data_IF_165766514331
#
_entry.id   IF_165766514331
#
_cell.length_a   1.000
_cell.length_b   1.000
_cell.length_c   1.000
_cell.angle_alpha   90.00
_cell.angle_beta   90.00
_cell.angle_gamma   90.00
#
_symmetry.space_group_name_H-M   'P 1'
#
loop_
_entity.id
_entity.type
_entity.pdbx_description
1 polymer ?
2 polymer ?
3 polymer ?
4 water ?
#
loop_
_entity_poly.entity_id
_entity_poly.type
_entity_poly.pdbx_seq_one_letter_code
_entity_poly.pdbx_strand_id
1 'polydeoxyribonucleotide' '(DT)(DA)(DT)(DA)(DA)(DC)(DT)(DT)(DC)(DG)(DT)(DA)(DT)(DA)(DG)(DC)' ?
2 'polydeoxyribonucleotide' '(DA)(DT)(DA)(DT)(DG)(DC)(DT)(DA)(DT)(DA)(DC)(DG)(DA)(DA)(DG)(DT)(DT)(DA)(DT)' ?
#
# COMPACT_ATOMS: atom_id res chain seq x y z
N UNK C 1 -5.56 1.59 -26.00
CA UNK C 1 -6.05 1.22 -27.33
C UNK C 1 -7.50 0.83 -27.25
N UNK C 2 -8.34 1.43 -28.08
CA UNK C 2 -9.76 1.10 -28.08
C UNK C 2 -10.01 -0.34 -28.52
N UNK C 3 -9.41 -0.77 -29.62
CA UNK C 3 -9.60 -2.16 -30.06
C UNK C 3 -9.57 -3.01 -28.80
N UNK C 4 -8.62 -2.69 -27.94
CA UNK C 4 -8.52 -3.40 -26.68
C UNK C 4 -9.48 -2.71 -25.70
N UNK C 5 -9.53 -1.38 -25.74
CA UNK C 5 -10.40 -0.60 -24.85
C UNK C 5 -11.84 -0.70 -25.29
N UNK C 6 -12.12 -0.01 -26.40
CA UNK C 6 -13.43 0.02 -27.03
C UNK C 6 -14.06 -1.37 -26.88
N UNK C 7 -13.21 -2.39 -26.99
CA UNK C 7 -13.65 -3.74 -26.80
C UNK C 7 -13.67 -4.08 -25.31
N UNK C 8 -12.64 -3.68 -24.58
CA UNK C 8 -12.66 -3.99 -23.15
C UNK C 8 -13.73 -3.15 -22.46
N UNK C 9 -14.43 -2.35 -23.25
CA UNK C 9 -15.57 -1.63 -22.73
C UNK C 9 -16.53 -2.81 -22.72
N UNK C 10 -16.43 -3.62 -23.76
CA UNK C 10 -17.29 -4.80 -23.92
C UNK C 10 -16.69 -6.17 -23.53
N UNK C 11 -17.39 -6.82 -22.59
CA UNK C 11 -17.13 -8.19 -22.07
C UNK C 11 -17.08 -8.45 -20.55
N UNK C 12 -16.69 -9.68 -20.22
CA UNK C 12 -16.58 -10.12 -18.83
C UNK C 12 -17.93 -9.94 -18.14
N UNK C 13 -18.89 -10.74 -18.61
CA UNK C 13 -20.31 -10.74 -18.19
C UNK C 13 -20.75 -10.34 -16.79
N UNK C 14 -19.87 -10.43 -15.82
CA UNK C 14 -20.25 -10.05 -14.48
C UNK C 14 -19.19 -9.25 -13.74
N UNK C 15 -19.18 -7.95 -14.02
CA UNK C 15 -18.25 -6.99 -13.40
C UNK C 15 -17.73 -7.41 -12.04
N UNK C 16 -18.63 -7.41 -11.04
CA UNK C 16 -18.27 -7.77 -9.68
C UNK C 16 -17.50 -9.09 -9.51
N UNK C 17 -17.01 -9.63 -10.62
CA UNK C 17 -16.20 -10.83 -10.65
C UNK C 17 -14.75 -10.46 -10.31
N UNK C 18 -14.33 -9.26 -10.68
CA UNK C 18 -12.97 -8.80 -10.36
C UNK C 18 -13.00 -7.43 -9.76
N UNK C 19 -12.00 -7.14 -8.93
CA UNK C 19 -11.90 -5.84 -8.29
C UNK C 19 -11.68 -4.78 -9.38
N UNK C 20 -12.12 -3.56 -9.11
CA UNK C 20 -11.91 -2.47 -10.06
C UNK C 20 -10.40 -2.27 -10.31
N UNK C 21 -9.62 -2.28 -9.24
CA UNK C 21 -8.18 -2.15 -9.41
C UNK C 21 -7.75 -3.28 -10.35
N UNK C 22 -8.25 -4.49 -10.12
CA UNK C 22 -7.86 -5.59 -11.00
C UNK C 22 -8.21 -5.27 -12.47
N UNK C 23 -9.40 -4.73 -12.72
CA UNK C 23 -9.77 -4.44 -14.09
C UNK C 23 -8.84 -3.45 -14.72
N UNK C 24 -8.37 -2.50 -13.93
CA UNK C 24 -7.48 -1.44 -14.42
C UNK C 24 -6.16 -2.03 -14.92
N UNK C 25 -5.61 -2.96 -14.17
CA UNK C 25 -4.37 -3.59 -14.54
C UNK C 25 -4.54 -4.45 -15.79
N UNK C 26 -5.64 -5.18 -15.87
CA UNK C 26 -5.91 -6.04 -17.02
C UNK C 26 -5.88 -5.20 -18.29
N UNK C 27 -6.50 -4.03 -18.20
CA UNK C 27 -6.57 -3.11 -19.32
C UNK C 27 -5.18 -2.53 -19.69
N UNK C 28 -4.40 -2.13 -18.68
CA UNK C 28 -3.09 -1.56 -18.94
C UNK C 28 -2.21 -2.63 -19.63
N UNK C 29 -2.25 -3.83 -19.08
CA UNK C 29 -1.49 -4.93 -19.63
C UNK C 29 -1.90 -5.23 -21.07
N UNK C 30 -3.21 -5.25 -21.32
CA UNK C 30 -3.77 -5.50 -22.64
C UNK C 30 -3.35 -4.45 -23.66
N UNK C 31 -3.25 -3.21 -23.20
CA UNK C 31 -2.80 -2.14 -24.07
C UNK C 31 -1.33 -2.42 -24.43
N UNK C 32 -0.54 -2.76 -23.43
CA UNK C 32 0.88 -3.03 -23.61
C UNK C 32 1.11 -4.21 -24.57
N UNK C 33 0.48 -5.32 -24.25
CA UNK C 33 0.60 -6.50 -25.04
C UNK C 33 0.12 -6.23 -26.50
N UNK C 34 -1.00 -5.52 -26.66
CA UNK C 34 -1.55 -5.19 -27.99
C UNK C 34 -0.60 -4.31 -28.82
N UNK C 35 -0.06 -3.27 -28.18
CA UNK C 35 0.88 -2.39 -28.86
C UNK C 35 2.12 -3.21 -29.34
N UNK C 36 2.63 -4.11 -28.49
CA UNK C 36 3.81 -4.91 -28.81
C UNK C 36 3.50 -5.87 -29.94
N UNK C 37 2.29 -6.41 -29.92
CA UNK C 37 1.86 -7.31 -30.95
C UNK C 37 1.76 -6.52 -32.29
N UNK C 38 1.24 -5.31 -32.21
CA UNK C 38 1.10 -4.48 -33.39
C UNK C 38 2.45 -4.16 -34.02
N UNK C 39 3.37 -3.61 -33.22
CA UNK C 39 4.70 -3.25 -33.69
C UNK C 39 5.48 -4.43 -34.25
N UNK C 40 5.32 -5.59 -33.64
CA UNK C 40 6.07 -6.75 -34.03
C UNK C 40 5.28 -7.69 -34.88
N UNK C 41 4.11 -7.23 -35.30
CA UNK C 41 3.27 -8.07 -36.13
C UNK C 41 2.92 -9.45 -35.61
N UNK C 42 2.45 -9.54 -34.36
CA UNK C 42 2.02 -10.85 -33.84
C UNK C 42 0.52 -10.81 -33.54
N UNK C 43 -0.07 -11.99 -33.38
CA UNK C 43 -1.50 -12.14 -33.06
C UNK C 43 -1.74 -11.87 -31.59
N UNK C 44 -2.59 -10.89 -31.30
CA UNK C 44 -2.92 -10.52 -29.91
C UNK C 44 -3.79 -11.48 -29.12
N UNK C 45 -4.77 -12.10 -29.77
CA UNK C 45 -5.61 -13.12 -29.12
C UNK C 45 -6.23 -14.08 -30.12
N UNK C 46 -6.16 -15.36 -29.83
CA UNK C 46 -5.50 -15.88 -28.65
C UNK C 46 -3.99 -15.81 -28.83
N UNK C 47 -3.29 -15.50 -27.74
CA UNK C 47 -1.85 -15.36 -27.75
C UNK C 47 -1.09 -16.65 -27.98
N UNK C 48 0.01 -16.60 -28.75
CA UNK C 48 0.84 -17.79 -28.95
C UNK C 48 1.97 -17.77 -27.96
N UNK C 49 2.18 -18.91 -27.34
CA UNK C 49 3.20 -19.07 -26.30
C UNK C 49 4.55 -18.43 -26.61
N UNK C 50 5.07 -18.70 -27.80
CA UNK C 50 6.39 -18.21 -28.23
C UNK C 50 6.39 -16.71 -28.27
N UNK C 51 5.22 -16.17 -28.61
CA UNK C 51 5.01 -14.73 -28.61
C UNK C 51 4.94 -14.18 -27.18
N UNK C 52 4.25 -14.89 -26.29
CA UNK C 52 4.16 -14.43 -24.91
C UNK C 52 5.56 -14.44 -24.35
N UNK C 53 6.26 -15.55 -24.57
CA UNK C 53 7.62 -15.68 -24.11
C UNK C 53 8.50 -14.49 -24.52
N UNK C 54 8.41 -14.11 -25.80
CA UNK C 54 9.21 -13.01 -26.30
C UNK C 54 8.76 -11.70 -25.68
N UNK C 55 7.46 -11.54 -25.47
CA UNK C 55 6.93 -10.31 -24.84
C UNK C 55 7.43 -10.16 -23.39
N UNK C 56 7.49 -11.25 -22.65
CA UNK C 56 8.01 -11.19 -21.28
C UNK C 56 9.51 -10.79 -21.29
N UNK C 57 10.28 -11.35 -22.22
CA UNK C 57 11.70 -11.02 -22.35
C UNK C 57 11.86 -9.53 -22.70
N UNK C 58 10.91 -9.04 -23.47
CA UNK C 58 10.88 -7.64 -23.85
C UNK C 58 10.70 -6.75 -22.57
N UNK C 59 9.84 -7.21 -21.65
CA UNK C 59 9.60 -6.47 -20.39
C UNK C 59 10.87 -6.49 -19.58
N UNK C 60 11.46 -7.69 -19.48
CA UNK C 60 12.69 -7.83 -18.76
C UNK C 60 13.81 -6.96 -19.40
N UNK C 61 13.89 -6.98 -20.73
CA UNK C 61 14.93 -6.21 -21.43
C UNK C 61 14.74 -4.71 -21.31
N UNK C 62 13.53 -4.29 -20.91
CA UNK C 62 13.32 -2.89 -20.65
C UNK C 62 13.47 -2.46 -19.19
N UNK C 63 13.98 -3.36 -18.37
CA UNK C 63 14.25 -3.03 -16.98
C UNK C 63 13.08 -3.22 -16.01
N UNK C 64 12.05 -3.95 -16.38
CA UNK C 64 10.95 -4.11 -15.44
C UNK C 64 11.23 -5.14 -14.35
N UNK C 65 10.57 -4.96 -13.19
CA UNK C 65 10.74 -5.85 -12.02
C UNK C 65 10.05 -7.16 -12.27
N UNK C 66 10.53 -8.21 -11.60
CA UNK C 66 9.93 -9.53 -11.75
C UNK C 66 8.43 -9.48 -11.38
N UNK C 67 8.09 -8.78 -10.31
CA UNK C 67 6.68 -8.69 -9.94
C UNK C 67 5.85 -8.03 -11.06
N UNK C 68 6.44 -7.08 -11.78
CA UNK C 68 5.77 -6.43 -12.89
C UNK C 68 5.54 -7.41 -14.04
N UNK C 69 6.59 -8.17 -14.37
CA UNK C 69 6.50 -9.17 -15.44
C UNK C 69 5.45 -10.25 -15.13
N UNK C 70 5.43 -10.71 -13.86
CA UNK C 70 4.47 -11.71 -13.35
C UNK C 70 3.07 -11.13 -13.52
N UNK C 71 2.94 -9.82 -13.26
CA UNK C 71 1.65 -9.15 -13.43
C UNK C 71 1.10 -9.27 -14.88
N UNK C 72 1.94 -8.90 -15.86
CA UNK C 72 1.55 -8.96 -17.26
C UNK C 72 1.24 -10.39 -17.65
N UNK C 73 2.05 -11.31 -17.21
CA UNK C 73 1.77 -12.71 -17.55
C UNK C 73 0.44 -13.07 -16.91
N UNK C 74 0.24 -12.60 -15.66
CA UNK C 74 -0.97 -12.85 -14.87
C UNK C 74 -2.26 -12.46 -15.61
N UNK C 75 -2.31 -11.23 -16.08
CA UNK C 75 -3.47 -10.77 -16.82
C UNK C 75 -3.70 -11.55 -18.11
N UNK C 76 -2.61 -11.89 -18.79
CA UNK C 76 -2.71 -12.62 -20.04
C UNK C 76 -3.35 -13.95 -19.77
N UNK C 77 -2.88 -14.60 -18.70
CA UNK C 77 -3.44 -15.88 -18.31
C UNK C 77 -4.93 -15.68 -18.06
N UNK C 78 -5.27 -14.60 -17.35
CA UNK C 78 -6.66 -14.33 -17.07
C UNK C 78 -7.41 -14.18 -18.37
N UNK C 79 -7.33 -13.02 -19.01
CA UNK C 79 -8.00 -12.81 -20.29
C UNK C 79 -8.33 -14.19 -20.90
N UNK C 80 -7.30 -15.00 -21.04
CA UNK C 80 -7.42 -16.32 -21.61
C UNK C 80 -8.21 -17.31 -20.76
N UNK C 81 -7.95 -17.38 -19.46
CA UNK C 81 -8.67 -18.34 -18.62
C UNK C 81 -10.19 -18.16 -18.77
N UNK C 82 -10.65 -16.91 -18.84
CA UNK C 82 -12.07 -16.60 -18.97
C UNK C 82 -12.80 -17.09 -20.22
N UNK C 83 -12.09 -17.24 -21.33
CA UNK C 83 -12.72 -17.72 -22.56
C UNK C 83 -12.27 -19.14 -22.78
N UNK C 84 -12.04 -19.84 -21.67
CA UNK C 84 -11.60 -21.23 -21.73
C UNK C 84 -10.63 -21.52 -22.87
N UNK C 85 -9.36 -21.14 -22.65
CA UNK C 85 -8.26 -21.37 -23.60
C UNK C 85 -7.03 -21.66 -22.73
N UNK C 86 -6.21 -22.62 -23.12
CA UNK C 86 -5.01 -22.91 -22.33
C UNK C 86 -4.36 -21.56 -21.99
N UNK C 87 -4.06 -21.36 -20.72
CA UNK C 87 -3.45 -20.11 -20.29
C UNK C 87 -2.04 -20.07 -20.83
N UNK C 88 -1.60 -18.89 -21.27
CA UNK C 88 -0.23 -18.79 -21.77
C UNK C 88 0.75 -19.48 -20.84
N UNK C 89 0.55 -19.35 -19.53
CA UNK C 89 1.44 -19.98 -18.58
C UNK C 89 1.55 -21.50 -18.67
N UNK C 90 0.52 -22.17 -19.18
CA UNK C 90 0.60 -23.62 -19.26
C UNK C 90 1.32 -24.17 -20.47
N UNK C 91 1.93 -23.26 -21.22
CA UNK C 91 2.76 -23.57 -22.36
C UNK C 91 4.11 -23.70 -21.69
N UNK C 92 4.87 -24.72 -22.03
CA UNK C 92 6.14 -24.85 -21.36
C UNK C 92 7.15 -23.78 -21.78
N UNK C 93 6.89 -23.11 -22.88
CA UNK C 93 7.82 -22.05 -23.30
C UNK C 93 7.74 -20.85 -22.35
N UNK C 94 6.53 -20.57 -21.89
CA UNK C 94 6.29 -19.46 -20.95
C UNK C 94 6.77 -19.83 -19.55
N UNK C 95 6.65 -21.10 -19.20
CA UNK C 95 7.10 -21.59 -17.90
C UNK C 95 8.60 -21.50 -17.76
N UNK C 96 9.33 -21.98 -18.77
CA UNK C 96 10.79 -21.94 -18.70
C UNK C 96 11.22 -20.49 -18.64
N UNK C 97 10.54 -19.63 -19.41
CA UNK C 97 10.92 -18.24 -19.41
C UNK C 97 10.80 -17.55 -18.06
N UNK C 98 9.65 -17.72 -17.40
CA UNK C 98 9.45 -17.09 -16.10
C UNK C 98 10.48 -17.56 -15.08
N UNK C 99 10.89 -18.82 -15.24
CA UNK C 99 11.90 -19.42 -14.39
C UNK C 99 13.25 -18.78 -14.71
N UNK C 100 13.64 -18.77 -15.98
CA UNK C 100 14.91 -18.15 -16.32
C UNK C 100 14.92 -16.70 -15.80
N UNK C 101 13.88 -15.94 -16.16
CA UNK C 101 13.74 -14.52 -15.74
C UNK C 101 13.91 -14.29 -14.25
N UNK C 102 13.28 -15.14 -13.45
CA UNK C 102 13.38 -15.03 -12.00
C UNK C 102 14.79 -15.25 -11.52
N UNK C 103 15.44 -16.25 -12.08
CA UNK C 103 16.80 -16.59 -11.70
C UNK C 103 17.82 -15.50 -12.03
N UNK C 104 17.79 -15.00 -13.27
CA UNK C 104 18.72 -13.96 -13.64
C UNK C 104 18.54 -12.73 -12.78
N UNK C 105 17.32 -12.21 -12.77
CA UNK C 105 16.97 -11.00 -12.02
C UNK C 105 17.48 -11.12 -10.59
N UNK C 106 17.22 -12.27 -9.99
CA UNK C 106 17.70 -12.55 -8.64
C UNK C 106 19.25 -12.50 -8.63
N UNK C 107 19.89 -13.35 -9.43
CA UNK C 107 21.34 -13.37 -9.49
C UNK C 107 21.89 -11.99 -9.82
N UNK C 108 21.01 -11.12 -10.27
CA UNK C 108 21.36 -9.74 -10.60
C UNK C 108 21.23 -8.92 -9.34
N UNK C 109 20.96 -9.61 -8.23
CA UNK C 109 20.79 -8.95 -6.94
C UNK C 109 19.43 -8.24 -6.79
N UNK C 110 18.54 -8.43 -7.74
CA UNK C 110 17.24 -7.79 -7.63
C UNK C 110 16.38 -8.44 -6.56
N UNK C 111 15.70 -7.59 -5.78
CA UNK C 111 14.84 -8.01 -4.67
C UNK C 111 13.69 -7.01 -4.51
N UNK C 112 12.54 -7.47 -4.03
CA UNK C 112 11.37 -6.60 -3.85
C UNK C 112 11.69 -5.46 -2.88
N UNK C 113 11.41 -4.25 -3.32
CA UNK C 113 11.63 -3.08 -2.48
C UNK C 113 10.57 -3.02 -1.35
N UNK C 114 10.67 -2.00 -0.52
CA UNK C 114 9.73 -1.80 0.58
C UNK C 114 9.75 -0.32 0.93
N UNK C 115 8.58 0.22 1.29
CA UNK C 115 8.45 1.63 1.65
C UNK C 115 9.43 2.04 2.73
N UNK C 116 9.84 3.30 2.66
CA UNK C 116 10.74 3.83 3.64
C UNK C 116 9.94 3.84 4.94
N UNK C 117 10.52 3.24 5.98
CA UNK C 117 9.87 3.11 7.28
C UNK C 117 9.59 4.43 8.01
N UNK C 118 8.39 4.55 8.55
CA UNK C 118 8.04 5.69 9.37
C UNK C 118 7.87 4.97 10.73
N UNK C 119 8.84 5.16 11.61
CA UNK C 119 8.88 4.44 12.89
C UNK C 119 8.60 5.34 14.06
N UNK C 120 8.68 4.78 15.27
CA UNK C 120 8.43 5.55 16.48
C UNK C 120 9.32 6.80 16.63
N UNK C 121 10.58 6.71 16.21
CA UNK C 121 11.50 7.85 16.29
C UNK C 121 11.04 8.91 15.33
N UNK C 122 10.57 8.49 14.17
CA UNK C 122 10.00 9.41 13.17
C UNK C 122 8.71 10.07 13.69
N UNK C 123 7.83 9.28 14.31
CA UNK C 123 6.58 9.78 14.84
C UNK C 123 6.83 10.82 15.97
N UNK C 124 7.74 10.50 16.87
CA UNK C 124 8.08 11.40 17.97
C UNK C 124 8.67 12.71 17.43
N UNK C 125 9.50 12.61 16.41
CA UNK C 125 10.10 13.79 15.84
C UNK C 125 9.04 14.66 15.18
N UNK C 126 8.22 14.06 14.34
CA UNK C 126 7.17 14.83 13.68
C UNK C 126 6.23 15.42 14.73
N UNK C 127 5.95 14.64 15.77
CA UNK C 127 5.08 15.15 16.81
C UNK C 127 5.72 16.34 17.52
N UNK C 128 7.04 16.31 17.66
CA UNK C 128 7.77 17.41 18.27
C UNK C 128 7.59 18.69 17.44
N UNK C 129 7.76 18.58 16.13
CA UNK C 129 7.64 19.76 15.29
C UNK C 129 6.19 20.25 15.20
N UNK C 130 5.28 19.32 14.96
CA UNK C 130 3.89 19.63 14.67
C UNK C 130 2.83 19.78 15.78
N UNK C 131 3.05 19.16 16.94
CA UNK C 131 2.04 19.17 18.00
C UNK C 131 1.50 20.51 18.48
N UNK C 132 2.35 21.55 18.52
CA UNK C 132 1.88 22.88 18.96
C UNK C 132 1.22 23.72 17.85
N UNK C 133 1.31 23.23 16.62
CA UNK C 133 0.75 23.93 15.48
C UNK C 133 -0.74 24.28 15.56
N UNK C 134 -1.09 25.42 15.01
CA UNK C 134 -2.47 25.87 14.98
C UNK C 134 -3.02 25.82 13.55
N UNK C 135 -2.20 25.28 12.63
CA UNK C 135 -2.61 25.14 11.22
C UNK C 135 -3.52 23.92 11.08
N UNK C 136 -4.70 24.12 10.51
CA UNK C 136 -5.67 23.06 10.31
C UNK C 136 -5.03 21.81 9.62
N UNK C 137 -4.29 22.06 8.55
CA UNK C 137 -3.54 21.04 7.81
C UNK C 137 -2.62 20.23 8.72
N UNK C 138 -1.87 20.90 9.59
CA UNK C 138 -0.97 20.20 10.51
C UNK C 138 -1.75 19.40 11.52
N UNK C 139 -2.88 19.92 11.98
CA UNK C 139 -3.67 19.21 12.99
C UNK C 139 -4.21 17.91 12.36
N UNK C 140 -4.72 18.03 11.14
CA UNK C 140 -5.26 16.88 10.41
C UNK C 140 -4.17 15.87 10.12
N UNK C 141 -3.04 16.35 9.57
CA UNK C 141 -1.95 15.48 9.15
C UNK C 141 -1.31 14.71 10.26
N UNK C 142 -1.18 15.36 11.41
CA UNK C 142 -0.62 14.71 12.59
C UNK C 142 -1.58 13.64 13.14
N UNK C 143 -2.88 13.90 13.07
CA UNK C 143 -3.82 12.87 13.52
C UNK C 143 -3.75 11.68 12.56
N UNK C 144 -3.61 11.99 11.26
CA UNK C 144 -3.55 10.96 10.22
C UNK C 144 -2.31 10.08 10.45
N UNK C 145 -1.19 10.70 10.75
CA UNK C 145 0.03 9.93 10.93
C UNK C 145 -0.05 9.09 12.20
N UNK C 146 -0.74 9.60 13.22
CA UNK C 146 -0.88 8.89 14.47
C UNK C 146 -1.70 7.62 14.25
N UNK C 147 -2.79 7.77 13.53
CA UNK C 147 -3.63 6.63 13.24
C UNK C 147 -2.89 5.59 12.40
N UNK C 148 -2.21 6.07 11.36
CA UNK C 148 -1.49 5.18 10.45
C UNK C 148 -0.48 4.32 11.19
N UNK C 149 0.28 4.96 12.10
CA UNK C 149 1.31 4.29 12.85
C UNK C 149 0.74 3.35 13.93
N UNK C 150 -0.26 3.84 14.67
CA UNK C 150 -0.93 3.10 15.77
C UNK C 150 -1.73 1.90 15.27
N UNK C 151 -2.42 2.07 14.14
CA UNK C 151 -3.30 1.02 13.64
C UNK C 151 -2.72 0.18 12.52
N UNK C 152 -1.67 0.67 11.85
CA UNK C 152 -1.08 -0.07 10.72
C UNK C 152 -2.09 -0.23 9.59
N UNK C 153 -3.15 0.55 9.61
CA UNK C 153 -4.13 0.45 8.53
C UNK C 153 -3.56 0.97 7.20
N UNK C 154 -4.00 0.34 6.10
CA UNK C 154 -3.63 0.78 4.75
C UNK C 154 -4.32 2.14 4.47
N UNK C 155 -3.74 2.95 3.60
CA UNK C 155 -4.35 4.24 3.25
C UNK C 155 -5.80 4.15 2.77
N UNK C 156 -6.16 3.14 1.97
CA UNK C 156 -7.56 2.99 1.52
C UNK C 156 -8.55 2.76 2.68
N UNK C 157 -8.08 2.10 3.74
CA UNK C 157 -8.90 1.84 4.91
C UNK C 157 -9.02 3.10 5.73
N UNK C 158 -7.93 3.84 5.84
CA UNK C 158 -7.97 5.06 6.61
C UNK C 158 -8.87 6.09 5.90
N UNK C 159 -8.81 6.15 4.57
CA UNK C 159 -9.63 7.10 3.82
C UNK C 159 -11.14 6.86 4.03
N UNK C 160 -11.47 5.61 4.33
CA UNK C 160 -12.85 5.25 4.48
C UNK C 160 -13.45 5.23 5.89
N UNK C 161 -12.66 5.56 6.87
CA UNK C 161 -13.20 5.63 8.22
C UNK C 161 -14.21 6.80 8.29
N UNK C 162 -15.39 6.53 8.84
CA UNK C 162 -16.40 7.56 9.05
C UNK C 162 -16.45 7.82 10.53
N UNK C 163 -16.90 9.01 10.92
CA UNK C 163 -16.98 9.38 12.32
C UNK C 163 -17.75 8.37 13.19
N UNK C 164 -18.83 7.83 12.64
CA UNK C 164 -19.62 6.85 13.37
C UNK C 164 -18.84 5.57 13.65
N UNK C 165 -17.70 5.36 12.99
CA UNK C 165 -16.93 4.15 13.20
C UNK C 165 -16.16 4.25 14.52
N UNK C 166 -16.15 5.44 15.08
CA UNK C 166 -15.35 5.65 16.27
C UNK C 166 -16.15 5.50 17.57
N UNK C 167 -15.63 4.76 18.52
CA UNK C 167 -16.30 4.57 19.80
C UNK C 167 -15.22 4.72 20.87
N UNK C 168 -15.59 4.56 22.13
CA UNK C 168 -14.60 4.68 23.18
C UNK C 168 -14.36 3.41 23.94
N UNK C 169 -13.14 3.27 24.42
CA UNK C 169 -12.82 2.07 25.14
C UNK C 169 -12.14 2.43 26.42
N UNK C 170 -11.47 1.44 26.99
CA UNK C 170 -10.83 1.58 28.26
C UNK C 170 -10.02 2.87 28.35
N UNK C 171 -10.37 3.73 29.30
CA UNK C 171 -9.61 4.96 29.55
C UNK C 171 -9.98 6.13 28.68
N UNK C 172 -10.96 5.95 27.81
CA UNK C 172 -11.37 7.04 26.94
C UNK C 172 -10.68 6.92 25.60
N UNK C 173 -9.77 5.99 25.49
CA UNK C 173 -9.07 5.77 24.23
C UNK C 173 -10.12 5.53 23.19
N UNK C 174 -9.84 5.89 21.93
CA UNK C 174 -10.77 5.62 20.83
C UNK C 174 -10.61 4.20 20.31
N UNK C 175 -11.68 3.70 19.73
CA UNK C 175 -11.71 2.39 19.12
C UNK C 175 -12.24 2.69 17.73
N UNK C 176 -11.58 2.18 16.70
CA UNK C 176 -12.09 2.44 15.37
C UNK C 176 -12.51 1.14 14.76
N UNK C 177 -13.77 1.10 14.33
CA UNK C 177 -14.35 -0.07 13.70
C UNK C 177 -14.01 -0.08 12.22
N UNK C 178 -13.45 -1.18 11.73
CA UNK C 178 -13.10 -1.37 10.31
C UNK C 178 -13.97 -2.52 9.82
N UNK C 179 -14.86 -2.28 8.85
CA UNK C 179 -15.73 -3.36 8.35
C UNK C 179 -15.02 -4.26 7.34
N UNK C 180 -15.53 -5.48 7.14
CA UNK C 180 -14.92 -6.43 6.20
C UNK C 180 -14.29 -5.72 5.00
N UNK C 189 -13.84 -6.55 9.51
CA UNK C 189 -14.74 -6.27 10.62
C UNK C 189 -14.04 -6.30 12.00
N UNK C 190 -12.99 -5.52 12.16
CA UNK C 190 -12.25 -5.51 13.40
C UNK C 190 -12.36 -4.16 14.09
N UNK C 191 -11.81 -4.06 15.30
CA UNK C 191 -11.81 -2.82 16.04
C UNK C 191 -10.34 -2.45 16.31
N UNK C 192 -9.93 -1.25 15.91
CA UNK C 192 -8.55 -0.77 16.15
C UNK C 192 -8.49 0.17 17.34
N UNK C 193 -7.67 -0.16 18.33
CA UNK C 193 -7.57 0.68 19.49
C UNK C 193 -6.45 1.70 19.39
N UNK C 194 -6.75 2.93 19.80
CA UNK C 194 -5.76 4.02 19.78
C UNK C 194 -5.23 4.29 21.19
N UNK C 195 -3.99 4.77 21.27
CA UNK C 195 -3.38 5.11 22.54
C UNK C 195 -4.04 6.40 22.99
N UNK C 196 -3.77 6.80 24.23
CA UNK C 196 -4.29 8.04 24.83
C UNK C 196 -3.79 9.23 24.02
N UNK C 197 -2.49 9.22 23.70
CA UNK C 197 -1.90 10.31 22.93
C UNK C 197 -2.46 10.43 21.51
N UNK C 198 -2.61 9.31 20.81
CA UNK C 198 -3.13 9.38 19.45
C UNK C 198 -4.60 9.75 19.50
N UNK C 199 -5.33 9.24 20.49
CA UNK C 199 -6.75 9.55 20.64
C UNK C 199 -6.83 11.07 20.81
N UNK C 200 -5.95 11.63 21.63
CA UNK C 200 -5.96 13.06 21.86
C UNK C 200 -5.74 13.86 20.56
N UNK C 201 -4.81 13.43 19.71
CA UNK C 201 -4.52 14.08 18.42
C UNK C 201 -5.74 14.00 17.51
N UNK C 202 -6.43 12.87 17.55
CA UNK C 202 -7.59 12.66 16.70
C UNK C 202 -8.74 13.52 17.19
N UNK C 203 -8.89 13.61 18.51
CA UNK C 203 -9.94 14.43 19.12
C UNK C 203 -9.77 15.90 18.69
N UNK C 204 -8.52 16.35 18.65
CA UNK C 204 -8.27 17.73 18.25
C UNK C 204 -8.68 17.94 16.81
N UNK C 205 -8.28 17.05 15.92
CA UNK C 205 -8.66 17.19 14.51
C UNK C 205 -10.19 17.18 14.38
N UNK C 206 -10.83 16.26 15.08
CA UNK C 206 -12.27 16.16 15.03
C UNK C 206 -12.89 17.51 15.51
N UNK C 207 -12.41 18.02 16.63
CA UNK C 207 -12.97 19.26 17.16
C UNK C 207 -12.81 20.49 16.26
N UNK C 208 -11.66 20.61 15.58
CA UNK C 208 -11.40 21.76 14.74
C UNK C 208 -12.06 21.67 13.35
N UNK C 209 -12.12 20.48 12.79
CA UNK C 209 -12.68 20.31 11.45
C UNK C 209 -14.23 20.27 11.38
N UNK C 210 -14.88 19.93 12.49
CA UNK C 210 -16.32 19.81 12.54
C UNK C 210 -16.83 18.55 11.84
N UNK C 211 -15.96 17.58 11.56
CA UNK C 211 -16.42 16.36 10.89
C UNK C 211 -17.53 15.64 11.67
N UNK C 212 -17.49 15.75 12.99
CA UNK C 212 -18.44 15.09 13.82
C UNK C 212 -19.84 15.73 13.73
N UNK C 213 -20.02 16.78 12.90
CA UNK C 213 -21.36 17.40 12.75
C UNK C 213 -22.34 16.45 12.10
N UNK C 214 -21.81 15.49 11.36
CA UNK C 214 -22.62 14.43 10.74
C UNK C 214 -21.82 13.12 10.88
N UNK C 215 -22.34 12.18 11.66
CA UNK C 215 -21.68 10.88 11.91
C UNK C 215 -21.32 10.06 10.66
N UNK C 216 -21.98 10.32 9.54
CA UNK C 216 -21.68 9.63 8.30
C UNK C 216 -20.48 10.28 7.61
N UNK C 217 -20.02 11.42 8.11
CA UNK C 217 -18.87 12.09 7.50
C UNK C 217 -17.63 11.22 7.63
N UNK C 218 -16.77 11.28 6.62
CA UNK C 218 -15.49 10.59 6.67
C UNK C 218 -14.65 11.33 7.69
N UNK C 219 -13.86 10.61 8.47
CA UNK C 219 -13.03 11.26 9.48
C UNK C 219 -12.06 12.31 8.87
N UNK C 220 -11.42 11.98 7.76
CA UNK C 220 -10.49 12.91 7.16
C UNK C 220 -11.12 13.54 5.93
N UNK C 221 -10.85 14.83 5.72
CA UNK C 221 -11.41 15.56 4.58
C UNK C 221 -10.39 16.59 4.11
N UNK C 222 -10.67 17.19 2.95
CA UNK C 222 -9.83 18.21 2.37
C UNK C 222 -9.74 19.45 3.27
N UNK C 223 -8.63 20.15 3.15
CA UNK C 223 -8.42 21.39 3.83
C UNK C 223 -7.84 22.35 2.78
N UNK C 224 -8.66 23.26 2.28
CA UNK C 224 -8.25 24.18 1.22
C UNK C 224 -7.21 25.18 1.67
N UNK C 225 -6.61 25.89 0.72
CA UNK C 225 -5.53 26.86 1.01
C UNK C 225 -5.93 27.94 2.02
N UNK C 226 -7.25 28.21 2.06
CA UNK C 226 -7.89 29.13 3.00
C UNK C 226 -7.75 28.59 4.42
N UNK C 227 -7.63 27.28 4.58
CA UNK C 227 -7.58 26.67 5.90
C UNK C 227 -9.01 26.26 6.30
N UNK C 228 -9.91 26.23 5.32
CA UNK C 228 -11.29 25.82 5.57
C UNK C 228 -11.44 24.35 5.20
N UNK C 229 -11.86 23.55 6.19
CA UNK C 229 -12.09 22.13 6.06
C UNK C 229 -13.41 21.90 5.33
N UNK C 230 -13.52 20.78 4.62
CA UNK C 230 -14.74 20.46 3.92
C UNK C 230 -15.23 19.08 4.27
N UNK C 231 -15.84 18.94 5.44
CA UNK C 231 -16.36 17.64 5.83
C UNK C 231 -17.28 17.11 4.74
N UNK C 232 -17.39 15.78 4.65
CA UNK C 232 -18.22 15.16 3.64
C UNK C 232 -18.52 13.71 3.97
N UNK C 233 -19.72 13.27 3.61
CA UNK C 233 -20.13 11.89 3.84
C UNK C 233 -20.18 11.14 2.52
N UNK C 234 -19.87 11.83 1.42
CA UNK C 234 -19.91 11.21 0.12
C UNK C 234 -18.54 11.25 -0.55
N UNK C 235 -17.67 12.13 -0.12
CA UNK C 235 -16.38 12.15 -0.74
C UNK C 235 -15.25 11.89 0.25
N UNK C 236 -14.39 10.93 -0.10
CA UNK C 236 -13.21 10.57 0.70
C UNK C 236 -11.98 11.32 0.21
N UNK C 237 -10.98 11.48 1.06
CA UNK C 237 -9.71 12.04 0.59
C UNK C 237 -9.19 10.88 -0.29
N UNK C 238 -8.52 11.18 -1.40
CA UNK C 238 -8.00 10.09 -2.25
C UNK C 238 -6.80 9.43 -1.50
N UNK C 239 -6.46 8.19 -1.88
CA UNK C 239 -5.31 7.54 -1.28
C UNK C 239 -4.06 8.32 -1.76
N UNK C 240 -4.17 8.96 -2.93
CA UNK C 240 -3.08 9.81 -3.44
C UNK C 240 -2.72 10.97 -2.48
N UNK C 241 -3.74 11.66 -1.95
CA UNK C 241 -3.57 12.77 -0.96
C UNK C 241 -2.91 12.27 0.34
N UNK C 242 -3.34 11.09 0.80
CA UNK C 242 -2.79 10.44 2.01
C UNK C 242 -1.30 10.09 1.77
N UNK C 243 -0.98 9.60 0.59
CA UNK C 243 0.43 9.37 0.28
C UNK C 243 1.15 10.75 0.29
N UNK C 244 0.47 11.80 -0.19
CA UNK C 244 1.04 13.16 -0.25
C UNK C 244 1.36 13.70 1.14
N UNK C 245 0.54 13.33 2.12
CA UNK C 245 0.80 13.75 3.51
C UNK C 245 2.12 13.15 4.00
N UNK C 246 2.32 11.87 3.69
CA UNK C 246 3.58 11.22 4.07
C UNK C 246 4.77 11.94 3.37
N UNK C 247 4.64 12.17 2.06
CA UNK C 247 5.67 12.85 1.26
C UNK C 247 5.97 14.23 1.82
N UNK C 248 4.94 15.04 2.03
CA UNK C 248 5.08 16.42 2.59
C UNK C 248 5.79 16.39 3.90
N UNK C 249 5.37 15.47 4.78
CA UNK C 249 5.95 15.38 6.11
C UNK C 249 7.41 15.03 6.02
N UNK C 250 7.75 14.20 5.04
CA UNK C 250 9.16 13.84 4.89
C UNK C 250 9.93 15.08 4.45
N UNK C 251 9.38 15.81 3.46
CA UNK C 251 10.02 17.02 2.94
C UNK C 251 10.25 17.99 4.08
N UNK C 252 9.25 18.09 4.95
CA UNK C 252 9.35 18.98 6.09
C UNK C 252 10.60 18.74 6.92
N UNK C 253 11.01 17.51 7.08
CA UNK C 253 12.16 17.29 7.93
C UNK C 253 13.44 17.16 7.14
N UNK C 254 13.33 16.65 5.91
CA UNK C 254 14.55 16.37 5.18
C UNK C 254 14.77 17.16 3.92
N UNK C 255 13.89 18.08 3.62
CA UNK C 255 14.03 18.83 2.39
C UNK C 255 13.54 18.01 1.20
N UNK C 256 13.69 18.53 -0.01
CA UNK C 256 13.24 17.83 -1.21
C UNK C 256 14.08 16.58 -1.49
N UNK C 257 13.50 15.63 -2.21
CA UNK C 257 14.20 14.38 -2.49
C UNK C 257 15.16 14.38 -3.64
N UNK C 258 16.13 13.47 -3.60
CA UNK C 258 17.11 13.39 -4.68
C UNK C 258 16.40 13.09 -5.98
N UNK C 259 16.86 13.68 -7.08
CA UNK C 259 16.21 13.50 -8.37
C UNK C 259 16.53 12.18 -9.09
N UNK C 260 16.92 11.15 -8.33
CA UNK C 260 17.21 9.87 -8.96
C UNK C 260 16.00 9.20 -9.57
N UNK C 261 14.80 9.58 -9.14
CA UNK C 261 13.59 8.96 -9.67
C UNK C 261 13.38 7.56 -9.07
N UNK C 262 14.18 7.23 -8.09
CA UNK C 262 14.02 5.94 -7.45
C UNK C 262 12.80 5.98 -6.52
N UNK C 263 12.10 4.86 -6.38
CA UNK C 263 10.96 4.81 -5.50
C UNK C 263 11.45 4.84 -4.06
N UNK C 264 10.56 5.22 -3.14
CA UNK C 264 10.85 5.19 -1.72
C UNK C 264 11.91 6.10 -1.18
N UNK C 265 12.09 7.26 -1.81
CA UNK C 265 13.08 8.22 -1.32
C UNK C 265 12.50 9.03 -0.17
N UNK C 266 11.17 9.03 -0.09
CA UNK C 266 10.41 9.75 0.93
C UNK C 266 9.36 8.79 1.49
N UNK C 267 8.76 9.11 2.63
CA UNK C 267 7.70 8.25 3.17
C UNK C 267 6.55 8.18 2.18
N UNK C 268 5.88 7.04 2.15
CA UNK C 268 4.73 6.85 1.28
C UNK C 268 3.60 6.20 2.11
N UNK C 269 2.52 5.81 1.42
CA UNK C 269 1.31 5.25 2.05
C UNK C 269 1.55 4.07 2.96
N UNK C 270 2.58 3.27 2.67
CA UNK C 270 2.86 2.08 3.48
C UNK C 270 3.89 2.25 4.57
N UNK C 271 4.46 3.45 4.65
CA UNK C 271 5.54 3.71 5.60
C UNK C 271 5.31 3.41 7.09
N UNK C 272 4.13 3.80 7.61
CA UNK C 272 3.86 3.63 9.03
C UNK C 272 3.55 2.15 9.32
N UNK C 273 2.93 1.46 8.36
CA UNK C 273 2.67 0.04 8.56
C UNK C 273 4.05 -0.71 8.61
N UNK C 274 4.92 -0.40 7.63
CA UNK C 274 6.27 -0.99 7.60
C UNK C 274 6.98 -0.62 8.94
N UNK C 275 6.96 0.66 9.30
CA UNK C 275 7.63 1.12 10.50
C UNK C 275 7.13 0.51 11.80
N UNK C 276 5.82 0.51 12.01
CA UNK C 276 5.27 -0.05 13.25
C UNK C 276 5.56 -1.56 13.37
N UNK C 277 5.54 -2.28 12.23
CA UNK C 277 5.79 -3.74 12.23
C UNK C 277 7.22 -3.99 12.67
N UNK C 278 8.15 -3.19 12.17
CA UNK C 278 9.55 -3.29 12.60
C UNK C 278 9.70 -2.95 14.07
N UNK C 279 8.99 -1.92 14.53
CA UNK C 279 9.08 -1.55 15.96
C UNK C 279 8.60 -2.66 16.89
N UNK C 280 7.51 -3.33 16.50
CA UNK C 280 6.97 -4.43 17.31
C UNK C 280 7.95 -5.59 17.31
N UNK C 281 8.44 -5.94 16.13
CA UNK C 281 9.42 -7.01 16.05
C UNK C 281 10.61 -6.64 16.92
N UNK C 282 11.12 -5.41 16.80
CA UNK C 282 12.31 -5.00 17.58
C UNK C 282 12.13 -5.00 19.08
N UNK C 283 10.89 -4.78 19.52
CA UNK C 283 10.54 -4.74 20.94
C UNK C 283 10.28 -6.14 21.55
N UNK C 284 10.49 -7.19 20.77
CA UNK C 284 10.27 -8.54 21.28
C UNK C 284 8.78 -8.95 21.32
N UNK C 285 7.90 -8.18 20.71
CA UNK C 285 6.49 -8.58 20.68
C UNK C 285 6.34 -9.94 19.92
N UNK C 286 5.47 -10.79 20.45
CA UNK C 286 5.24 -12.09 19.83
C UNK C 286 4.55 -11.98 18.48
N UNK C 287 4.72 -13.01 17.67
CA UNK C 287 4.12 -13.01 16.37
C UNK C 287 2.56 -12.87 16.33
N UNK C 288 1.84 -13.62 17.17
CA UNK C 288 0.39 -13.51 17.18
C UNK C 288 -0.05 -12.06 17.50
N UNK C 289 0.59 -11.42 18.47
CA UNK C 289 0.26 -10.04 18.80
C UNK C 289 0.64 -9.10 17.66
N UNK C 290 1.73 -9.39 16.94
CA UNK C 290 2.11 -8.54 15.78
C UNK C 290 1.06 -8.79 14.70
N UNK C 291 0.63 -10.03 14.55
CA UNK C 291 -0.35 -10.35 13.53
C UNK C 291 -1.67 -9.63 13.81
N UNK C 292 -2.08 -9.62 15.07
CA UNK C 292 -3.31 -8.93 15.44
C UNK C 292 -3.21 -7.41 15.21
N UNK C 293 -2.05 -6.84 15.53
CA UNK C 293 -1.80 -5.41 15.35
C UNK C 293 -1.98 -4.94 13.91
N UNK C 294 -1.61 -5.78 12.95
CA UNK C 294 -1.73 -5.42 11.54
C UNK C 294 -2.75 -6.20 10.75
N UNK C 295 -3.51 -7.05 11.42
CA UNK C 295 -4.53 -7.82 10.72
C UNK C 295 -4.00 -8.95 9.84
N UNK C 296 -2.86 -9.51 10.16
CA UNK C 296 -2.38 -10.65 9.35
C UNK C 296 -2.96 -11.98 9.87
N UNK C 297 -3.15 -12.94 8.98
CA UNK C 297 -3.60 -14.29 9.37
C UNK C 297 -2.58 -15.35 8.95
N UNK C 298 -1.68 -14.98 8.05
CA UNK C 298 -0.66 -15.92 7.60
C UNK C 298 0.69 -15.49 8.14
N UNK C 299 1.33 -16.36 8.91
CA UNK C 299 2.66 -16.11 9.51
C UNK C 299 3.78 -15.84 8.47
N UNK C 300 3.68 -16.53 7.35
CA UNK C 300 4.66 -16.41 6.28
C UNK C 300 4.57 -15.01 5.74
N UNK C 301 3.33 -14.57 5.52
CA UNK C 301 3.07 -13.24 5.01
C UNK C 301 3.50 -12.15 5.95
N UNK C 302 3.28 -12.32 7.24
CA UNK C 302 3.75 -11.30 8.17
C UNK C 302 5.29 -11.28 8.26
N UNK C 303 5.91 -12.44 8.20
CA UNK C 303 7.35 -12.45 8.31
C UNK C 303 8.04 -11.88 7.09
N UNK C 304 7.41 -12.03 5.92
CA UNK C 304 8.03 -11.46 4.71
C UNK C 304 7.91 -9.96 4.83
N UNK C 305 6.84 -9.50 5.44
CA UNK C 305 6.69 -8.05 5.56
C UNK C 305 7.76 -7.42 6.44
N UNK C 306 8.11 -8.13 7.50
CA UNK C 306 9.09 -7.63 8.43
C UNK C 306 10.50 -8.15 8.12
N UNK C 307 10.78 -8.42 6.85
CA UNK C 307 12.07 -8.94 6.44
C UNK C 307 13.21 -7.93 6.56
N UNK C 308 12.89 -6.67 6.86
CA UNK C 308 13.93 -5.65 6.96
C UNK C 308 14.08 -5.08 8.34
N UNK C 309 13.89 -5.91 9.37
CA UNK C 309 14.07 -5.47 10.78
C UNK C 309 15.40 -4.69 10.77
N UNK C 310 15.35 -3.44 11.22
CA UNK C 310 16.48 -2.54 11.13
C UNK C 310 17.21 -2.05 12.35
N UNK C 311 17.23 -2.84 13.41
CA UNK C 311 18.04 -2.53 14.58
C UNK C 311 18.43 -3.92 15.12
N UNK C 312 19.52 -4.00 15.88
CA UNK C 312 19.99 -5.28 16.38
C UNK C 312 19.28 -5.62 17.65
N UNK C 313 18.59 -6.75 17.70
CA UNK C 313 17.90 -7.09 18.95
C UNK C 313 18.78 -7.83 19.98
N UNK C 314 19.93 -8.32 19.55
CA UNK C 314 20.87 -8.98 20.44
C UNK C 314 20.27 -9.97 21.43
N UNK C 315 19.43 -10.88 20.95
CA UNK C 315 18.90 -11.91 21.84
C UNK C 315 20.00 -12.78 22.50
N UNK C 316 21.05 -13.15 21.75
CA UNK C 316 22.13 -13.95 22.34
C UNK C 316 22.95 -13.15 23.36
N UNK C 317 23.22 -11.88 23.07
CA UNK C 317 23.97 -11.05 24.04
C UNK C 317 23.13 -11.00 25.33
N UNK C 318 21.83 -10.74 25.22
CA UNK C 318 21.00 -10.67 26.41
C UNK C 318 21.01 -11.96 27.21
N UNK C 319 20.87 -13.08 26.53
CA UNK C 319 20.89 -14.37 27.23
C UNK C 319 22.25 -14.58 27.95
N UNK C 320 23.34 -14.35 27.24
CA UNK C 320 24.69 -14.56 27.78
C UNK C 320 25.00 -13.62 28.95
N UNK C 321 24.51 -12.40 28.86
CA UNK C 321 24.73 -11.45 29.91
C UNK C 321 23.60 -11.61 30.94
N UNK C 322 22.73 -12.61 30.67
CA UNK C 322 21.51 -13.03 31.45
C UNK C 322 20.59 -11.86 31.64
N UNK C 323 19.89 -11.50 30.57
CA UNK C 323 19.12 -10.27 30.56
C UNK C 323 20.37 -9.38 30.61
N UNK C 324 20.83 -9.15 31.83
CA UNK C 324 22.05 -8.43 32.13
C UNK C 324 21.95 -8.02 33.61
#
# INVERSE_FOLDING_TARGET
SDEVRKNLMDMFRDRQAFSEHTWKMLLSVCRSWAAWCKLNNRKWFPAEPEDVRDYLLYLQARGLAVKTIQQHLGQLNMLHRRSGLPRPSDSNAVSLVMRRIRKENVDAGERAKQALAFERTDFDQVRSLMENSDRCQDIRNLAFLGIAYNTLLRIAEIARIRVKDISRTDGGRMLIHIGRTKTLVSTAGVEKALSLGVTKLVERWISVSGVADDPNNYLFCRVRKNGVAAPSATSQLSTRALEGIFEATHRLIYGAKDDSGQRYLAWSGHSARVGAARDMARAGVSIPEIMQAGGWTNVNIVMNFIRNLDSETGAMVRLLEDGD
#
